data_IF_509458067875
#
_entry.id   IF_509458067875
#
_cell.length_a   1.000
_cell.length_b   1.000
_cell.length_c   1.000
_cell.angle_alpha   90.00
_cell.angle_beta   90.00
_cell.angle_gamma   90.00
#
_symmetry.space_group_name_H-M   'P 1'
#
loop_
_entity.id
_entity.type
_entity.pdbx_description
1 polymer ?
#
# COMPACT_ATOMS: atom_id res chain seq x y z
N UNK A 1 13.96 -11.05 -2.46
CA UNK A 1 15.51 -11.32 -2.29
C UNK A 1 15.74 -9.45 -2.84
N UNK A 2 14.47 -8.86 -3.68
CA UNK A 2 14.77 -7.54 -4.14
C UNK A 2 14.30 -6.31 -2.80
N UNK A 3 13.03 -6.55 -2.06
CA UNK A 3 12.34 -6.10 -1.01
C UNK A 3 13.53 -5.87 0.04
N UNK A 4 14.63 -7.23 0.29
CA UNK A 4 15.07 -7.36 1.57
C UNK A 4 16.59 -6.41 1.36
N UNK A 5 16.64 -6.56 -0.02
CA UNK A 5 18.51 -5.77 -0.65
C UNK A 5 18.02 -4.41 -0.13
N UNK A 6 16.91 -3.81 -0.99
CA UNK A 6 16.55 -2.19 -0.78
C UNK A 6 16.34 -1.90 0.85
N UNK A 7 15.81 -2.73 1.57
CA UNK A 7 16.40 -2.61 3.20
C UNK A 7 17.39 -2.21 3.81
N UNK A 8 18.82 -2.76 3.13
CA UNK A 8 19.54 -2.93 3.55
C UNK A 8 20.62 -1.55 3.27
N UNK A 9 19.93 -1.28 2.15
CA UNK A 9 20.94 0.20 1.79
C UNK A 9 19.77 1.26 1.90
N UNK A 10 18.51 1.27 2.18
CA UNK A 10 17.33 2.53 2.33
C UNK A 10 16.99 2.71 3.77
N UNK A 11 16.89 3.75 4.59
CA UNK A 11 16.26 3.87 5.83
C UNK A 11 14.42 3.02 5.34
N UNK A 12 14.38 2.38 6.11
CA UNK A 12 12.50 2.16 6.18
C UNK A 12 11.49 3.10 6.08
N UNK A 13 12.02 4.49 6.62
CA UNK A 13 11.00 5.49 6.90
C UNK A 13 11.15 5.96 5.18
N UNK A 14 12.29 6.08 4.08
CA UNK A 14 12.62 6.86 3.03
C UNK A 14 12.23 5.70 2.13
N UNK A 15 11.98 4.48 2.24
CA UNK A 15 11.76 3.46 1.52
C UNK A 15 9.57 3.40 1.30
N UNK A 16 9.37 4.18 2.58
CA UNK A 16 7.72 4.01 3.01
C UNK A 16 7.37 5.08 1.84
N UNK A 17 8.00 6.36 2.02
CA UNK A 17 7.36 7.78 1.25
C UNK A 17 7.72 7.33 -0.48
N UNK A 18 9.00 6.64 -0.56
CA UNK A 18 9.33 6.51 -2.14
C UNK A 18 8.03 5.42 -2.58
N UNK A 19 8.04 4.35 -1.95
CA UNK A 19 6.72 3.41 -2.16
C UNK A 19 5.66 3.99 -2.24
N UNK A 20 5.05 4.61 -1.00
CA UNK A 20 3.64 5.49 -1.74
C UNK A 20 3.87 6.44 -2.26
N UNK A 21 4.60 7.15 -2.60
CA UNK A 21 4.81 8.44 -3.93
C UNK A 21 4.47 7.67 -5.47
N UNK A 22 5.51 6.25 -4.88
CA UNK A 22 5.40 5.35 -6.51
C UNK A 22 3.70 4.66 -7.01
N UNK A 23 3.51 4.14 -6.00
CA UNK A 23 2.07 3.81 -5.30
C UNK A 23 0.90 5.13 -6.22
N UNK A 24 1.38 6.36 -5.71
CA UNK A 24 -0.30 7.30 -6.35
C UNK A 24 0.31 7.61 -7.69
N UNK A 25 1.28 7.72 -8.37
CA UNK A 25 2.19 7.70 -9.31
C UNK A 25 1.36 6.36 -10.24
N UNK A 26 1.41 5.45 -9.96
CA UNK A 26 0.97 3.67 -10.75
C UNK A 26 -0.76 4.31 -10.84
N UNK A 27 -1.24 4.47 -9.51
CA UNK A 27 -3.08 4.79 -9.26
C UNK A 27 -3.28 6.15 -10.63
N UNK A 28 -2.28 6.93 -10.76
CA UNK A 28 -2.34 8.35 -11.81
C UNK A 28 -2.47 7.37 -13.37
N UNK A 29 -1.42 6.73 -13.54
CA UNK A 29 -1.42 6.30 -14.77
C UNK A 29 -2.73 5.42 -14.78
N UNK A 30 -3.26 4.52 -14.25
CA UNK A 30 -4.33 3.33 -14.74
C UNK A 30 -5.80 4.12 -14.40
N UNK A 31 -5.87 5.57 -13.97
CA UNK A 31 -6.96 6.19 -14.09
C UNK A 31 -7.27 6.51 -15.63
N UNK A 32 -8.55 6.46 -15.73
CA UNK A 32 -8.81 6.48 -17.47
C UNK A 32 -9.45 8.06 -17.49
N UNK A 33 -8.36 8.72 -18.42
CA UNK A 33 -8.35 10.18 -18.75
C UNK A 33 -9.63 10.29 -20.23
N UNK A 34 -10.18 9.11 -20.97
CA UNK A 34 -10.23 9.10 -22.16
C UNK A 34 -9.58 8.29 -23.31
N UNK A 35 -8.65 8.44 -23.12
CA UNK A 35 -8.03 6.94 -24.27
C UNK A 35 -7.36 6.49 -23.29
N UNK A 36 -7.93 5.16 -23.06
CA UNK A 36 -7.44 4.16 -22.32
C UNK A 36 -6.78 2.95 -22.84
N UNK A 37 -5.61 2.62 -22.59
CA UNK A 37 -5.30 1.82 -23.70
C UNK A 37 -4.77 0.35 -22.23
N UNK A 38 -4.21 -0.77 -23.03
CA UNK A 38 -3.93 -2.12 -22.14
C UNK A 38 -2.57 -1.55 -21.85
N UNK A 39 -1.49 -0.84 -22.63
CA UNK A 39 -0.25 -0.51 -21.92
C UNK A 39 -0.54 0.62 -20.93
N UNK A 40 -1.42 0.97 -20.59
CA UNK A 40 -1.84 2.02 -19.34
C UNK A 40 -2.19 1.02 -18.29
N UNK A 41 -2.88 -0.01 -18.73
CA UNK A 41 -3.27 -0.31 -17.21
C UNK A 41 -2.33 -1.47 -17.28
N UNK A 42 -1.40 -1.86 -17.85
CA UNK A 42 -0.51 -2.70 -17.56
C UNK A 42 1.10 -2.27 -16.79
N UNK A 43 1.33 -0.81 -17.32
CA UNK A 43 1.75 -0.19 -16.73
C UNK A 43 1.92 0.44 -14.93
N UNK A 44 0.53 1.04 -15.25
CA UNK A 44 -0.34 1.43 -13.66
C UNK A 44 -0.09 0.05 -12.87
N UNK A 45 -0.81 -1.25 -13.33
CA UNK A 45 -1.09 -2.21 -12.28
C UNK A 45 0.46 -2.72 -12.17
N UNK A 46 1.31 -2.34 -12.71
CA UNK A 46 2.76 -3.44 -12.33
C UNK A 46 3.23 -2.45 -11.30
N UNK A 47 3.05 -1.07 -11.53
CA UNK A 47 4.01 0.03 -10.49
C UNK A 47 3.29 -0.43 -8.75
N UNK A 48 1.97 0.00 -9.26
CA UNK A 48 0.97 -0.16 -7.92
C UNK A 48 1.06 -1.36 -7.26
N UNK A 49 1.44 -3.01 -8.17
CA UNK A 49 2.05 -3.77 -7.58
C UNK A 49 3.10 -3.84 -6.39
N UNK A 50 3.99 -3.62 -7.51
CA UNK A 50 5.61 -3.40 -6.57
C UNK A 50 5.70 -2.60 -5.90
N UNK A 51 5.32 -1.36 -5.52
CA UNK A 51 4.70 -0.71 -4.70
C UNK A 51 3.92 -1.10 -3.58
N UNK A 52 3.05 -1.64 -4.04
CA UNK A 52 2.49 -2.39 -2.48
C UNK A 52 2.93 -3.47 -2.09
N UNK A 53 3.86 -4.00 -2.69
CA UNK A 53 4.64 -5.14 -1.89
C UNK A 53 5.66 -4.68 -1.24
N UNK A 54 6.01 -3.86 -1.63
CA UNK A 54 7.69 -2.94 -0.96
C UNK A 54 6.90 -2.71 0.50
N UNK A 55 5.83 -1.49 0.40
CA UNK A 55 5.09 -1.37 1.66
C UNK A 55 4.92 -2.69 2.64
N UNK A 56 4.30 -3.18 2.14
CA UNK A 56 3.91 -4.69 3.09
C UNK A 56 5.12 -4.84 3.60
N UNK A 57 6.40 -5.16 2.73
CA UNK A 57 7.66 -5.66 3.51
C UNK A 57 8.44 -4.47 4.55
N UNK A 58 8.24 -3.24 4.37
CA UNK A 58 8.56 -2.69 4.94
C UNK A 58 7.72 -1.62 6.30
N UNK A 59 6.38 -2.10 6.11
CA UNK A 59 5.45 -2.02 7.48
C UNK A 59 5.78 -2.82 8.09
N UNK A 60 5.86 -4.56 8.07
CA UNK A 60 6.14 -5.69 8.62
C UNK A 60 7.63 -5.11 9.27
N UNK A 61 8.96 -4.55 8.76
CA UNK A 61 9.69 -4.59 9.42
C UNK A 61 9.56 -3.30 10.32
N UNK A 62 9.01 -2.28 10.39
CA UNK A 62 8.78 -1.33 11.12
C UNK A 62 8.01 -2.10 12.35
N UNK A 63 6.69 -2.79 11.92
CA UNK A 63 6.06 -3.39 13.15
C UNK A 63 7.02 -4.13 14.40
N UNK A 64 7.61 -5.01 13.51
CA UNK A 64 8.62 -5.88 14.37
C UNK A 64 9.60 -5.29 15.20
N UNK A 65 9.76 -4.11 14.66
CA UNK A 65 10.82 -2.88 15.98
C UNK A 65 10.08 -2.40 16.95
N UNK A 66 8.75 -2.03 16.64
CA UNK A 66 7.87 -0.93 17.57
C UNK A 66 6.79 -1.83 18.39
N UNK A 67 6.76 -3.59 18.35
CA UNK A 67 6.13 -4.39 19.23
C UNK A 67 6.41 -4.30 20.06
N UNK A 68 5.73 -4.12 21.41
CA UNK A 68 6.53 -4.53 22.86
C UNK A 68 6.58 -5.67 23.14
N UNK A 69 7.89 -6.19 23.91
CA UNK A 69 8.16 -7.73 24.31
C UNK A 69 7.47 -8.19 24.65
N UNK A 70 6.28 -7.88 25.31
CA UNK A 70 4.94 -8.55 25.48
C UNK A 70 4.07 -8.81 25.03
N UNK A 71 3.93 -8.36 23.80
CA UNK A 71 2.88 -9.53 22.78
C UNK A 71 3.52 -9.96 21.73
N UNK A 72 4.98 -9.97 21.69
CA UNK A 72 5.69 -10.74 20.63
C UNK A 72 5.94 -12.29 21.08
N UNK A 73 5.56 -12.72 22.69
CA UNK A 73 5.09 -14.32 23.14
C UNK A 73 4.19 -14.43 23.18
N UNK A 74 3.58 -14.01 22.76
CA UNK A 74 2.22 -14.50 22.46
C UNK A 74 1.15 -15.04 20.97
N UNK A 75 0.33 -15.39 21.20
CA UNK A 75 -0.71 -15.73 19.89
C UNK A 75 -0.59 -13.92 19.23
N UNK A 76 -0.70 -13.10 19.81
CA UNK A 76 -0.94 -11.59 19.28
C UNK A 76 0.29 -11.18 18.47
N UNK A 77 1.46 -12.17 18.03
CA UNK A 77 2.49 -11.65 17.39
C UNK A 77 2.40 -10.75 16.41
N UNK A 78 3.04 -10.28 15.84
CA UNK A 78 3.07 -9.58 14.23
C UNK A 78 2.71 -9.70 13.17
N UNK A 79 3.37 -11.22 13.07
CA UNK A 79 3.08 -11.66 11.91
C UNK A 79 1.29 -12.39 11.99
N UNK A 80 0.79 -12.31 13.25
CA UNK A 80 -0.72 -13.13 12.91
C UNK A 80 -1.21 -11.71 12.46
N UNK A 81 -0.79 -10.55 13.46
CA UNK A 81 -1.65 -9.38 13.50
C UNK A 81 -1.63 -8.99 11.53
N UNK A 82 -0.36 -9.28 11.04
CA UNK A 82 -0.29 -8.64 9.90
C UNK A 82 -1.19 -9.34 8.91
N UNK A 83 -1.18 -10.88 9.21
CA UNK A 83 -1.90 -11.24 8.01
C UNK A 83 -3.65 -11.47 8.35
N UNK A 84 -3.73 -11.37 9.77
CA UNK A 84 -5.31 -10.82 9.80
C UNK A 84 -6.21 -9.23 9.18
N UNK A 85 -5.01 -8.49 9.39
CA UNK A 85 -5.03 -6.93 8.89
C UNK A 85 -5.12 -7.04 7.37
N UNK A 86 -4.27 -7.86 6.59
CA UNK A 86 -4.58 -8.13 5.18
C UNK A 86 -5.35 -9.14 5.05
N UNK A 87 -5.84 -9.68 5.26
CA UNK A 87 -7.10 -10.92 5.03
C UNK A 87 -8.68 -9.48 5.07
N UNK A 88 -8.52 -8.80 6.16
CA UNK A 88 -9.83 -7.96 6.40
C UNK A 88 -9.55 -7.20 5.13
N UNK A 89 -8.30 -6.30 4.95
CA UNK A 89 -8.75 -5.05 4.00
C UNK A 89 -8.70 -5.63 2.23
N UNK A 90 -8.72 -7.28 2.26
CA UNK A 90 -8.57 -7.65 0.95
C UNK A 90 -10.56 -7.96 0.94
N UNK A 91 -10.96 -8.54 2.36
CA UNK A 91 -12.34 -8.56 2.39
C UNK A 91 -13.06 -7.58 2.05
N UNK A 92 -12.71 -6.32 2.86
CA UNK A 92 -13.23 -4.81 2.62
C UNK A 92 -13.08 -4.90 1.05
N UNK A 93 -12.25 -4.67 0.24
CA UNK A 93 -11.81 -4.37 -1.09
C UNK A 93 -12.13 -5.15 -1.90
N UNK A 94 -13.04 -6.25 -1.62
CA UNK A 94 -14.02 -7.35 -2.56
C UNK A 94 -15.06 -6.71 -2.29
N UNK A 95 -15.73 -6.55 -1.45
CA UNK A 95 -16.75 -5.49 -1.15
C UNK A 95 -16.77 -4.71 -1.62
N UNK A 96 -15.97 -3.48 -1.63
CA UNK A 96 -16.22 -1.99 -2.59
C UNK A 96 -15.79 -3.04 -3.98
N UNK A 97 -15.39 -3.50 -4.88
CA UNK A 97 -15.23 -3.64 -5.94
C UNK A 97 -16.44 -4.46 -6.13
N UNK A 98 -16.93 -5.22 -5.66
CA UNK A 98 -18.56 -5.62 -6.22
C UNK A 98 -19.58 -4.90 -5.84
N UNK A 99 -19.61 -4.21 -5.27
CA UNK A 99 -20.64 -2.58 -4.94
C UNK A 99 -20.04 -1.57 -6.12
N UNK A 100 -19.31 -1.34 -6.38
CA UNK A 100 -18.87 -0.34 -7.55
C UNK A 100 -18.84 -1.25 -8.93
N UNK A 101 -19.10 -2.70 -9.33
CA UNK A 101 -19.37 -3.21 -10.26
C UNK A 101 -20.63 -3.52 -10.32
N UNK A 102 -21.81 -3.16 -9.54
CA UNK A 102 -23.40 -3.15 -9.69
C UNK A 102 -23.66 -2.19 -11.24
N UNK A 103 -23.29 -0.81 -11.25
CA UNK A 103 -23.70 -0.53 -12.34
C UNK A 103 -23.01 -0.78 -13.67
N UNK A 104 -22.13 -1.37 -13.71
CA UNK A 104 -21.68 -1.86 -14.97
C UNK A 104 -20.14 -1.60 -15.07
N UNK A 105 -19.32 -2.72 -16.16
CA UNK A 105 -18.38 -3.11 -15.52
C UNK A 105 -17.42 -1.59 -16.45
N UNK A 106 -18.12 -0.80 -17.43
CA UNK A 106 -17.39 0.35 -17.87
C UNK A 106 -17.26 1.69 -16.57
N UNK A 107 -17.59 1.28 -15.90
CA UNK A 107 -17.91 2.45 -14.19
C UNK A 107 -16.36 1.85 -13.50
N UNK A 108 -16.17 0.20 -13.40
CA UNK A 108 -15.35 -0.37 -12.60
C UNK A 108 -14.24 0.41 -12.24
N UNK A 109 -13.13 1.02 -13.55
CA UNK A 109 -11.83 1.43 -12.84
C UNK A 109 -12.06 2.54 -12.44
N UNK A 110 -12.83 3.31 -13.12
CA UNK A 110 -12.74 4.78 -12.53
C UNK A 110 -12.82 4.51 -11.41
N UNK A 111 -14.25 3.79 -10.65
CA UNK A 111 -14.73 4.40 -9.86
C UNK A 111 -14.11 3.63 -8.38
N UNK A 112 -13.30 2.49 -8.77
CA UNK A 112 -12.47 2.02 -7.79
C UNK A 112 -11.01 2.92 -7.51
N UNK A 113 -10.95 3.14 -8.70
CA UNK A 113 -9.40 3.58 -8.28
C UNK A 113 -9.50 5.19 -8.16
N UNK A 114 -10.92 5.98 -8.51
CA UNK A 114 -10.72 7.53 -7.18
C UNK A 114 -10.69 7.72 -5.96
N UNK A 115 -11.22 6.42 -5.13
CA UNK A 115 -11.20 6.22 -3.94
C UNK A 115 -9.79 5.93 -3.13
N UNK A 116 -9.37 5.36 -4.07
CA UNK A 116 -7.71 4.67 -4.31
C UNK A 116 -6.74 5.84 -4.61
N UNK A 117 -7.30 7.06 -5.38
CA UNK A 117 -6.37 8.58 -5.46
C UNK A 117 -6.58 9.14 -4.09
N UNK A 118 -7.47 8.82 -3.96
CA UNK A 118 -8.11 10.04 -2.30
C UNK A 118 -7.34 9.38 -1.26
N UNK A 119 -7.35 8.20 -1.29
CA UNK A 119 -6.82 7.20 0.27
C UNK A 119 -5.10 7.30 -0.28
N UNK A 120 -4.61 6.85 -1.38
CA UNK A 120 -3.17 7.24 -0.98
C UNK A 120 -2.86 8.60 -0.97
N UNK A 121 -3.71 9.81 -1.62
CA UNK A 121 -3.05 11.14 -1.33
C UNK A 121 -2.76 11.40 0.59
N UNK A 122 -3.77 10.87 0.81
CA UNK A 122 -4.47 10.74 1.75
C UNK A 122 -2.86 10.46 3.14
N UNK A 123 -2.88 9.17 2.66
CA UNK A 123 -1.59 8.43 3.55
C UNK A 123 -0.09 9.35 3.38
N UNK A 124 0.20 9.90 1.82
CA UNK A 124 1.40 9.96 1.30
C UNK A 124 1.12 11.36 2.52
N UNK A 125 0.53 12.14 2.64
CA UNK A 125 0.04 13.39 3.39
C UNK A 125 0.47 13.10 5.15
N UNK A 126 -0.17 12.45 5.24
CA UNK A 126 0.17 11.22 6.99
C UNK A 126 1.18 11.04 7.14
N UNK A 127 1.72 10.23 5.79
CA UNK A 127 3.44 9.65 6.45
C UNK A 127 3.88 10.78 6.38
N UNK A 128 3.53 12.04 5.48
CA UNK A 128 4.59 12.76 5.60
C UNK A 128 5.06 14.12 7.38
N UNK A 129 3.48 14.10 7.72
CA UNK A 129 3.55 14.28 9.04
C UNK A 129 4.12 13.88 10.16
N UNK A 130 3.84 12.11 9.83
CA UNK A 130 4.55 12.01 11.03
C UNK A 130 5.64 10.69 10.53
N UNK A 131 6.64 11.37 9.41
CA UNK A 131 7.36 10.83 8.73
C UNK A 131 8.61 10.97 10.25
N UNK A 132 8.73 11.85 10.93
CA UNK A 132 9.78 12.35 12.46
C UNK A 132 9.42 11.63 13.45
N UNK A 133 8.38 11.00 13.38
CA UNK A 133 8.24 9.72 14.73
C UNK A 133 8.58 8.48 14.15
N UNK A 134 8.58 8.65 12.58
CA UNK A 134 9.17 7.37 12.29
C UNK A 134 10.43 7.03 12.36
N UNK A 135 11.28 7.90 13.09
CA UNK A 135 13.03 7.83 13.18
C UNK A 135 12.42 6.75 14.29
N UNK A 136 12.78 5.63 14.39
CA UNK A 136 13.50 5.10 15.74
C UNK A 136 15.05 5.76 15.74
N UNK A 137 15.01 6.89 16.79
CA UNK A 137 16.12 7.22 17.25
C UNK A 137 16.99 5.89 17.76
N UNK A 138 18.02 5.95 17.12
CA UNK A 138 18.93 4.51 17.96
C UNK A 138 19.66 5.65 19.16
#
# INVERSE_FOLDING_TARGET
>A
MVVGWMSFRYEDREMIILSEIAMFVGVGIIANYGHYSVAQFVAGGVIIFISTNVLEGVNMSLLSKTIPKSFAKGTFNSGLLATEAGTFGRAIGDVAITVVGLPGIQYVLNWTFAPLIAISLLTILYTGRVYHKLATDD
#
